data_IF_396912297473
#
_entry.id   IF_396912297473
#
_cell.length_a   1.000
_cell.length_b   1.000
_cell.length_c   1.000
_cell.angle_alpha   90.00
_cell.angle_beta   90.00
_cell.angle_gamma   90.00
#
_symmetry.space_group_name_H-M   'P 1'
#
loop_
_entity.id
_entity.type
_entity.pdbx_description
1 polymer ?
#
# COMPACT_ATOMS: atom_id res chain seq x y z
N UNK A 1 2.08 -17.31 25.46
CA UNK A 1 2.16 -17.71 24.50
C UNK A 1 1.26 -17.33 23.61
N UNK A 2 -0.46 -17.98 23.70
CA UNK A 2 -1.40 -17.86 23.29
C UNK A 2 -2.19 -16.71 22.82
N UNK A 3 -1.64 -15.73 24.19
CA UNK A 3 -2.57 -14.41 24.28
C UNK A 3 -1.75 -13.74 23.13
N UNK A 4 -0.76 -13.51 22.61
CA UNK A 4 0.19 -12.72 21.59
C UNK A 4 -0.18 -13.21 20.36
N UNK A 5 -0.70 -14.34 20.10
CA UNK A 5 -0.77 -15.14 18.05
C UNK A 5 -2.32 -14.84 18.34
N UNK A 6 -3.02 -15.00 18.97
CA UNK A 6 -4.38 -13.89 18.92
C UNK A 6 -4.70 -12.56 18.46
N UNK A 7 -4.32 -12.16 19.50
CA UNK A 7 -4.10 -10.34 19.00
C UNK A 7 -3.21 -10.09 17.74
N UNK A 8 -2.35 -10.69 17.22
CA UNK A 8 -1.81 -10.24 15.76
C UNK A 8 -2.36 -11.10 14.89
N UNK A 9 -3.38 -12.03 14.67
CA UNK A 9 -4.05 -12.71 13.81
C UNK A 9 -5.24 -11.27 13.34
N UNK A 10 -5.89 -11.04 14.86
CA UNK A 10 -7.10 -10.09 15.29
C UNK A 10 -6.88 -8.91 14.32
N UNK A 11 -5.57 -8.30 14.60
CA UNK A 11 -4.64 -6.92 14.01
C UNK A 11 -4.50 -7.08 12.88
N UNK A 12 -4.15 -8.41 12.44
CA UNK A 12 -3.90 -8.00 10.62
C UNK A 12 -5.04 -8.44 9.96
N UNK A 13 -6.00 -9.06 10.62
CA UNK A 13 -7.26 -9.06 10.17
C UNK A 13 -8.10 -7.79 9.87
N UNK A 14 -8.10 -7.17 10.83
CA UNK A 14 -8.45 -5.62 10.76
C UNK A 14 -7.67 -4.66 9.54
N UNK A 15 -6.43 -4.78 9.77
CA UNK A 15 -5.51 -4.31 9.04
C UNK A 15 -6.02 -4.57 6.98
N UNK A 16 -6.26 -6.07 6.89
CA UNK A 16 -6.26 -6.74 5.77
C UNK A 16 -8.41 -6.08 5.26
N UNK A 17 -8.70 -6.16 6.16
CA UNK A 17 -9.91 -5.55 5.82
C UNK A 17 -9.69 -3.99 5.46
N UNK A 18 -8.96 -2.52 6.08
CA UNK A 18 -9.05 -1.76 6.15
C UNK A 18 -8.52 -1.46 4.57
N UNK A 19 -7.41 -2.10 3.99
CA UNK A 19 -6.96 -2.28 2.64
C UNK A 19 -7.77 -2.60 1.83
N UNK A 20 -8.99 -3.75 1.86
CA UNK A 20 -9.74 -4.49 0.91
C UNK A 20 -11.18 -2.99 1.16
N UNK A 21 -11.25 -2.45 1.72
CA UNK A 21 -12.42 -0.94 2.08
C UNK A 21 -11.60 0.10 1.05
N UNK A 22 -10.62 0.03 2.03
CA UNK A 22 -9.49 1.58 0.78
C UNK A 22 -9.47 0.97 -0.95
N UNK A 23 -9.02 -0.16 -1.17
CA UNK A 23 -8.88 -0.48 -2.83
C UNK A 23 -10.59 0.09 -3.42
N UNK A 24 -11.41 -0.72 -2.46
CA UNK A 24 -13.19 -0.62 -3.31
C UNK A 24 -12.87 0.77 -3.28
N UNK A 25 -13.00 2.23 -2.33
CA UNK A 25 -13.36 3.22 -2.39
C UNK A 25 -12.63 3.94 -3.47
N UNK A 26 -11.28 3.57 -4.06
CA UNK A 26 -10.75 4.16 -4.94
C UNK A 26 -10.66 3.51 -6.42
N UNK A 27 -11.34 2.47 -6.22
CA UNK A 27 -11.58 1.64 -7.44
C UNK A 27 -13.42 2.24 -7.94
N UNK A 28 -14.13 2.54 -6.94
CA UNK A 28 -15.67 3.24 -6.82
C UNK A 28 -15.39 4.64 -7.37
N UNK A 29 -14.79 5.52 -6.87
CA UNK A 29 -14.76 7.03 -7.22
C UNK A 29 -13.42 7.20 -8.32
N UNK A 30 -12.99 6.47 -9.02
CA UNK A 30 -11.66 5.83 -9.89
C UNK A 30 -10.36 6.99 -9.35
N UNK A 31 -10.37 6.55 -8.43
CA UNK A 31 -9.40 8.07 -8.18
C UNK A 31 -7.56 7.59 -8.61
N UNK A 32 -7.06 8.55 -8.63
CA UNK A 32 -5.37 8.27 -9.28
C UNK A 32 -4.39 7.68 -7.87
N UNK A 33 -4.73 7.03 -6.75
CA UNK A 33 -4.54 6.66 -5.58
C UNK A 33 -4.65 5.23 -5.36
N UNK A 34 -4.59 4.47 -4.54
CA UNK A 34 -4.88 2.86 -4.51
C UNK A 34 -5.36 2.50 -3.12
N UNK A 35 -4.76 3.16 -1.86
CA UNK A 35 -5.58 2.91 -0.61
C UNK A 35 -5.52 1.92 -0.24
N UNK A 36 -4.83 0.81 -0.78
CA UNK A 36 -4.84 -0.34 -0.15
C UNK A 36 -3.97 -1.26 0.19
N UNK A 37 -3.02 -0.31 1.11
CA UNK A 37 -1.83 -0.87 1.63
C UNK A 37 -1.80 -0.39 3.29
N UNK A 38 -2.74 0.74 3.30
CA UNK A 38 -2.43 1.64 4.80
C UNK A 38 -2.56 0.60 6.01
N UNK A 39 -3.16 -0.80 5.74
CA UNK A 39 -3.34 -1.75 6.82
C UNK A 39 -1.99 -2.63 6.46
N UNK A 40 -1.36 -2.91 5.53
CA UNK A 40 -0.49 -3.41 5.05
C UNK A 40 0.92 -3.17 5.83
N UNK A 41 1.21 -1.88 5.47
CA UNK A 41 1.88 -0.83 6.39
C UNK A 41 2.40 -0.68 7.36
N UNK A 42 0.80 -0.77 8.12
CA UNK A 42 0.36 -0.46 9.44
C UNK A 42 1.18 -1.87 10.28
N UNK A 43 0.87 -2.72 9.61
CA UNK A 43 1.10 -3.90 9.77
C UNK A 43 2.63 -4.22 10.32
N UNK A 44 3.22 -3.69 9.04
CA UNK A 44 4.70 -3.59 8.67
C UNK A 44 5.50 -3.03 9.96
N UNK A 45 4.88 -1.78 10.32
CA UNK A 45 5.40 -0.56 11.04
C UNK A 45 5.45 -1.42 12.88
N UNK A 46 4.26 -2.01 13.10
CA UNK A 46 4.49 -2.90 14.18
C UNK A 46 4.66 -3.69 14.34
N UNK A 47 4.40 -4.79 13.64
CA UNK A 47 4.83 -6.31 14.08
C UNK A 47 6.37 -6.60 12.95
N UNK A 48 6.56 -5.92 11.71
CA UNK A 48 7.42 -5.85 11.24
C UNK A 48 7.63 -6.55 10.04
N UNK A 49 8.41 -6.61 8.78
CA UNK A 49 8.49 -6.48 7.41
C UNK A 49 7.58 -7.97 7.34
N UNK A 50 7.65 -9.04 7.59
CA UNK A 50 7.29 -10.27 7.34
C UNK A 50 5.89 -10.61 7.57
N UNK A 51 5.21 -10.26 8.79
CA UNK A 51 4.26 -9.88 8.89
C UNK A 51 3.28 -8.96 8.10
N UNK A 52 3.62 -8.11 7.76
CA UNK A 52 3.17 -6.27 6.69
C UNK A 52 3.52 -7.90 5.38
N UNK A 53 4.15 -8.21 4.55
CA UNK A 53 4.01 -8.98 3.41
C UNK A 53 2.95 -9.79 3.59
N UNK A 54 2.86 -10.79 4.97
CA UNK A 54 1.66 -11.72 4.98
C UNK A 54 0.27 -10.86 4.68
N UNK A 55 0.28 -10.38 5.43
CA UNK A 55 -1.27 -8.86 5.42
C UNK A 55 -1.38 -8.64 3.94
N UNK A 56 0.25 -7.96 3.11
CA UNK A 56 -0.50 -7.66 1.82
C UNK A 56 -0.96 -8.49 0.83
N UNK A 57 -0.02 -10.25 1.09
CA UNK A 57 -0.50 -11.26 0.29
C UNK A 57 -1.88 -11.58 0.35
N UNK A 58 -2.50 -11.68 1.82
CA UNK A 58 -3.82 -11.85 1.91
C UNK A 58 -4.64 -10.87 1.75
N UNK A 59 -4.52 -10.11 1.49
CA UNK A 59 -5.39 -8.51 0.92
C UNK A 59 -5.54 -8.65 -0.34
N UNK A 60 -4.65 -8.78 -1.17
CA UNK A 60 -4.49 -9.23 -2.35
C UNK A 60 -5.17 -10.40 -3.36
N UNK A 61 -4.52 -11.17 -2.33
CA UNK A 61 -6.22 -12.33 -2.40
C UNK A 61 -7.02 -12.34 -2.47
N UNK A 62 -7.85 -11.50 -1.23
CA UNK A 62 -9.16 -11.04 -1.02
C UNK A 62 -9.37 -10.21 -1.96
N UNK A 63 -8.77 -9.17 -2.49
CA UNK A 63 -9.42 -8.50 -3.62
C UNK A 63 -9.35 -8.83 -5.34
N UNK A 64 -8.96 -10.06 -5.86
CA UNK A 64 -8.46 -10.80 -6.36
C UNK A 64 -9.97 -11.70 -6.45
N UNK A 65 -9.77 -11.98 -5.51
CA UNK A 65 -11.30 -13.39 -5.84
C UNK A 65 -12.29 -12.42 -5.63
N UNK A 66 -12.53 -11.29 -5.10
CA UNK A 66 -13.88 -10.64 -5.04
C UNK A 66 -14.30 -9.29 -5.44
N UNK A 67 -13.09 -8.51 -5.66
CA UNK A 67 -13.20 -7.16 -6.49
C UNK A 67 -12.18 -6.55 -7.95
N UNK A 68 -11.27 -7.04 -7.90
CA UNK A 68 -10.03 -6.96 -8.63
C UNK A 68 -9.27 -8.04 -9.21
N UNK A 69 -9.27 -8.18 -10.23
CA UNK A 69 -8.67 -9.48 -11.00
C UNK A 69 -7.48 -9.19 -11.01
N UNK A 70 -6.55 -8.06 -11.17
CA UNK A 70 -5.62 -7.19 -11.23
C UNK A 70 -5.10 -7.51 -10.19
N UNK A 71 -5.48 -7.23 -8.61
CA UNK A 71 -5.11 -6.80 -7.46
C UNK A 71 -3.81 -8.15 -7.68
N UNK A 72 -4.10 -9.62 -7.65
CA UNK A 72 -3.11 -10.48 -7.21
C UNK A 72 -1.34 -9.96 -7.79
N UNK A 73 -1.83 -9.39 -9.27
CA UNK A 73 -0.62 -9.25 -9.87
C UNK A 73 -0.02 -7.99 -9.49
N UNK A 74 -0.49 -7.02 -8.34
CA UNK A 74 0.00 -6.07 -7.74
C UNK A 74 0.48 -6.53 -6.05
N UNK A 75 0.52 -7.83 -5.54
CA UNK A 75 1.14 -8.35 -4.95
C UNK A 75 2.70 -8.00 -4.56
N UNK A 76 3.21 -7.88 -5.47
CA UNK A 76 4.58 -8.00 -5.24
C UNK A 76 5.44 -6.85 -4.71
N UNK A 77 4.43 -5.40 -5.31
CA UNK A 77 4.18 -4.30 -5.44
C UNK A 77 4.21 -3.67 -3.54
N UNK A 78 3.26 -4.52 -3.14
CA UNK A 78 2.90 -4.61 -1.51
C UNK A 78 3.62 -5.06 -0.36
N UNK A 79 4.04 -6.56 -1.29
CA UNK A 79 4.97 -7.36 -0.07
C UNK A 79 6.78 -6.34 -0.47
N UNK A 80 7.27 -5.38 -1.70
CA UNK A 80 8.06 -4.81 -1.27
C UNK A 80 8.37 -3.20 -0.68
N UNK A 81 7.04 -2.75 -0.45
CA UNK A 81 6.70 -1.70 0.44
C UNK A 81 6.72 -2.10 1.93
N UNK A 82 5.95 -2.96 2.15
CA UNK A 82 5.80 -3.82 3.59
C UNK A 82 7.44 -3.71 3.96
N UNK A 83 8.49 -4.37 3.06
CA UNK A 83 9.69 -4.77 3.37
C UNK A 83 10.44 -3.25 3.85
N UNK A 84 10.08 -2.73 2.89
CA UNK A 84 11.04 -1.16 3.11
C UNK A 84 10.38 -0.53 4.09
N UNK A 85 8.98 -0.68 4.55
CA UNK A 85 8.45 -0.09 5.46
C UNK A 85 9.03 -0.37 6.91
N UNK A 86 8.80 -1.69 7.31
CA UNK A 86 9.13 -2.50 8.19
C UNK A 86 10.34 -2.07 8.62
N UNK A 87 11.63 -2.05 7.85
CA UNK A 87 12.67 -1.35 8.46
C UNK A 87 13.39 -0.23 8.36
N UNK A 88 12.21 0.65 7.37
CA UNK A 88 12.94 2.35 7.38
C UNK A 88 12.07 2.70 8.58
N UNK A 89 10.48 2.54 8.69
CA UNK A 89 9.94 3.48 9.17
C UNK A 89 9.65 2.99 10.27
N UNK A 90 9.82 3.67 11.38
CA UNK A 90 9.40 3.93 12.83
C UNK A 90 8.21 4.55 13.32
N UNK A 91 7.47 3.84 14.73
CA UNK A 91 6.52 4.60 15.39
C UNK A 91 6.64 6.22 15.31
N UNK A 92 7.99 6.37 15.61
CA UNK A 92 8.34 7.95 16.15
C UNK A 92 8.93 8.46 15.00
N UNK A 93 8.48 8.14 13.79
CA UNK A 93 8.67 9.28 12.78
C UNK A 93 8.02 10.76 12.72
N UNK A 94 8.96 11.81 12.40
CA UNK A 94 8.21 12.85 12.30
C UNK A 94 7.77 13.14 11.26
N UNK A 95 6.65 14.13 10.94
CA UNK A 95 5.76 14.43 9.83
C UNK A 95 7.10 14.78 8.37
N UNK A 96 7.78 15.97 9.03
CA UNK A 96 8.98 15.91 7.79
C UNK A 96 9.51 14.77 7.34
N UNK A 97 9.81 13.67 8.20
CA UNK A 97 10.74 12.49 7.30
C UNK A 97 9.70 11.88 6.79
N UNK A 98 8.88 12.36 6.31
CA UNK A 98 7.36 11.08 5.53
C UNK A 98 7.58 11.48 4.17
N UNK A 99 7.69 12.71 3.84
CA UNK A 99 8.05 13.05 2.46
C UNK A 99 9.08 12.58 1.76
N UNK A 100 10.59 12.37 2.47
CA UNK A 100 11.52 11.36 2.24
C UNK A 100 11.67 9.99 2.47
N UNK A 101 10.86 9.57 3.11
CA UNK A 101 10.59 7.94 3.54
C UNK A 101 9.54 7.44 2.43
N UNK A 102 8.29 8.09 2.31
CA UNK A 102 7.48 8.01 1.75
C UNK A 102 8.03 7.40 -0.55
N UNK A 103 8.88 8.22 -0.29
CA UNK A 103 10.05 8.52 -1.60
C UNK A 103 10.85 7.29 -1.78
N UNK A 104 11.41 6.65 -0.93
CA UNK A 104 12.58 5.51 -0.21
C UNK A 104 11.12 4.60 -0.84
N UNK A 105 10.59 4.44 0.22
CA UNK A 105 9.33 2.93 -0.06
C UNK A 105 8.31 3.22 -1.59
N UNK A 106 8.15 3.99 -2.12
CA UNK A 106 7.58 3.98 -3.24
C UNK A 106 8.25 3.96 -4.96
N UNK A 107 9.29 4.56 -4.35
CA UNK A 107 10.91 4.37 -5.73
C UNK A 107 10.86 2.60 -5.92
N UNK A 108 11.23 2.08 -5.26
CA UNK A 108 11.18 0.37 -5.68
C UNK A 108 9.95 -0.45 -6.18
N UNK A 109 9.24 -0.12 -5.49
CA UNK A 109 7.28 -0.28 -5.61
C UNK A 109 7.01 0.24 -7.07
N UNK A 110 7.15 1.24 -7.29
CA UNK A 110 7.04 2.03 -9.12
C UNK A 110 7.38 1.15 -10.14
N UNK A 111 8.70 0.84 -9.83
CA UNK A 111 9.57 -0.36 -10.79
C UNK A 111 8.60 -1.18 -11.15
N UNK A 112 8.75 -1.94 -9.91
CA UNK A 112 7.52 -2.90 -9.47
C UNK A 112 6.24 -2.78 -10.91
N UNK A 113 5.48 -2.06 -10.08
CA UNK A 113 4.17 -1.73 -11.02
C UNK A 113 3.84 -1.13 -12.29
N UNK A 114 5.11 -0.32 -12.78
CA UNK A 114 4.98 0.31 -13.73
C UNK A 114 5.55 -0.93 -14.88
N UNK A 115 6.67 -1.93 -14.47
CA UNK A 115 6.78 -2.86 -15.28
C UNK A 115 5.66 -4.17 -15.77
N UNK A 116 4.90 -4.04 -14.60
CA UNK A 116 3.30 -4.88 -14.31
C UNK A 116 2.62 -4.02 -15.29
N UNK A 117 2.18 -3.20 -14.90
CA UNK A 117 1.40 -2.28 -15.81
C UNK A 117 1.90 -2.23 -17.74
N UNK A 118 2.77 -1.79 -17.98
CA UNK A 118 3.63 -1.84 -19.41
C UNK A 118 3.44 -3.17 -20.16
N UNK A 119 4.23 -4.20 -19.06
CA UNK A 119 4.38 -5.26 -20.02
C UNK A 119 3.30 -6.47 -19.77
N UNK A 120 2.13 -6.90 -18.69
CA UNK A 120 1.29 -7.45 -18.54
C UNK A 120 -0.07 -7.00 -19.22
N UNK A 121 -0.17 -5.67 -19.19
CA UNK A 121 -1.28 -4.84 -19.47
C UNK A 121 -1.40 -3.97 -19.98
N UNK A 122 -0.48 -3.70 -21.14
CA UNK A 122 -0.45 -2.45 -21.66
C UNK A 122 -1.29 -0.63 -21.60
N UNK A 123 -1.49 -1.12 -20.08
CA UNK A 123 -1.91 0.31 -19.22
C UNK A 123 -3.42 0.23 -19.47
N UNK A 124 -3.74 -0.87 -19.30
CA UNK A 124 -5.10 -1.31 -19.08
C UNK A 124 -5.52 -1.85 -18.05
N UNK A 125 -5.69 -1.38 -16.68
CA UNK A 125 -6.04 -1.50 -15.29
C UNK A 125 -7.36 -0.93 -14.97
N UNK A 126 -7.34 -1.94 -13.78
CA UNK A 126 -8.72 -0.86 -12.80
C UNK A 126 -8.61 0.02 -12.24
N UNK A 127 -7.26 0.64 -12.50
CA UNK A 127 -6.93 2.17 -11.55
C UNK A 127 -7.64 2.86 -12.12
N UNK A 128 -8.29 4.16 -11.59
CA UNK A 128 -7.89 5.47 -11.79
C UNK A 128 -6.65 6.08 -12.66
N UNK A 129 -5.62 5.72 -12.11
CA UNK A 129 -3.87 6.10 -12.96
C UNK A 129 -3.96 5.50 -14.56
N UNK A 130 -4.90 4.93 -14.76
CA UNK A 130 -4.63 4.55 -15.85
C UNK A 130 -5.63 5.62 -16.90
N UNK A 131 -6.43 6.36 -16.74
CA UNK A 131 -7.21 7.38 -17.13
C UNK A 131 -5.97 8.22 -17.97
N UNK A 132 -5.28 8.96 -16.23
CA UNK A 132 -4.65 10.01 -16.60
C UNK A 132 -2.85 9.43 -17.51
N UNK A 133 -3.06 8.16 -17.73
CA UNK A 133 -1.93 7.83 -18.95
C UNK A 133 -2.63 8.09 -20.02
N UNK A 134 -3.84 7.36 -20.33
CA UNK A 134 -4.30 7.81 -21.48
C UNK A 134 -4.34 9.09 -21.81
N UNK A 135 -4.45 9.93 -21.11
CA UNK A 135 -4.68 11.74 -21.13
C UNK A 135 -3.05 11.86 -21.64
N UNK A 136 -2.49 11.90 -20.91
CA UNK A 136 -0.87 11.88 -21.31
C UNK A 136 -0.93 11.63 -22.51
N UNK A 137 -0.68 10.28 -23.39
CA UNK A 137 -0.70 9.85 -24.18
C UNK A 137 -0.94 10.50 -25.53
N UNK A 138 -2.13 10.97 -25.26
CA UNK A 138 -3.55 11.71 -26.25
C UNK A 138 -2.47 13.29 -26.28
N UNK A 139 -1.56 13.53 -25.23
CA UNK A 139 -1.11 14.70 -25.23
C UNK A 139 0.28 14.88 -26.42
N UNK A 140 0.64 13.10 -26.98
CA UNK A 140 1.65 13.17 -27.51
C UNK A 140 3.06 12.44 -26.87
N UNK A 141 2.81 11.81 -25.58
CA UNK A 141 3.84 11.27 -24.87
C UNK A 141 3.62 9.79 -25.11
N UNK A 142 5.10 9.18 -25.38
CA UNK A 142 4.84 7.61 -25.74
C UNK A 142 4.09 7.09 -24.40
N UNK A 143 3.67 5.99 -24.66
CA UNK A 143 2.58 5.15 -23.56
C UNK A 143 3.28 4.60 -22.89
N UNK A 144 4.50 4.01 -23.40
CA UNK A 144 5.31 3.87 -22.06
C UNK A 144 5.69 4.41 -20.96
N UNK A 145 6.44 5.61 -21.52
CA UNK A 145 6.77 7.13 -20.79
C UNK A 145 5.35 7.40 -19.95
N UNK A 146 4.31 7.65 -20.42
CA UNK A 146 3.04 7.99 -19.72
C UNK A 146 2.44 7.05 -18.48
N UNK A 147 3.10 5.76 -18.90
CA UNK A 147 2.56 4.54 -18.05
C UNK A 147 3.16 5.10 -16.73
N UNK A 148 4.59 5.04 -17.44
CA UNK A 148 5.96 5.19 -16.16
C UNK A 148 5.30 6.51 -15.10
N UNK A 149 5.71 7.68 -15.46
CA UNK A 149 5.58 8.74 -15.30
C UNK A 149 4.04 9.26 -14.50
N UNK A 150 2.51 8.68 -14.41
CA UNK A 150 2.19 8.43 -14.02
C UNK A 150 1.98 7.92 -12.70
N UNK A 151 2.20 6.66 -12.92
CA UNK A 151 2.57 5.26 -12.29
C UNK A 151 3.42 5.99 -10.78
N UNK A 152 5.12 6.75 -11.27
CA UNK A 152 5.68 7.17 -10.60
C UNK A 152 4.88 8.31 -9.41
N UNK A 153 4.29 9.17 -10.07
CA UNK A 153 3.35 10.50 -9.45
C UNK A 153 2.00 9.78 -8.29
N UNK A 154 1.61 8.83 -9.04
CA UNK A 154 0.18 7.76 -8.13
C UNK A 154 0.76 7.10 -7.09
N UNK A 155 1.86 6.60 -7.67
CA UNK A 155 2.05 5.72 -6.34
C UNK A 155 3.21 6.23 -5.26
N UNK A 156 3.68 7.44 -5.35
CA UNK A 156 4.40 8.48 -4.58
C UNK A 156 2.84 8.71 -3.56
N UNK A 157 2.17 9.85 -4.21
CA UNK A 157 0.92 10.14 -3.60
C UNK A 157 0.34 9.21 -2.46
N UNK A 158 0.40 7.52 -3.09
CA UNK A 158 -0.18 6.75 -2.53
C UNK A 158 0.53 6.52 -1.13
N UNK A 159 1.70 6.00 -1.01
CA UNK A 159 2.70 5.97 -0.14
C UNK A 159 2.29 7.36 0.56
N UNK A 160 2.65 8.53 0.33
CA UNK A 160 2.48 9.20 1.35
C UNK A 160 1.65 9.89 2.39
N UNK A 161 0.11 9.37 1.48
CA UNK A 161 -1.00 9.64 2.38
C UNK A 161 -0.90 8.22 3.43
N UNK A 162 -0.46 7.09 2.94
CA UNK A 162 -1.03 5.29 3.60
C UNK A 162 -0.01 6.00 4.29
N UNK A 163 1.29 6.21 4.71
CA UNK A 163 1.84 6.85 5.98
C UNK A 163 1.87 7.49 6.53
N UNK A 164 0.90 8.46 6.13
CA UNK A 164 0.44 9.71 6.81
C UNK A 164 -0.61 9.03 7.95
N UNK A 165 -1.64 8.06 7.29
CA UNK A 165 -2.84 7.45 8.21
C UNK A 165 -2.10 6.28 8.90
N UNK A 166 -1.38 5.99 8.55
CA UNK A 166 -0.45 4.75 9.54
C UNK A 166 -0.01 5.44 10.32
N UNK A 167 0.91 6.83 10.77
CA UNK A 167 1.39 7.02 11.81
C UNK A 167 0.44 7.78 12.45
N UNK A 168 -0.90 8.46 12.10
CA UNK A 168 -1.84 8.85 12.50
C UNK A 168 -2.83 7.58 13.63
N UNK A 169 -3.00 6.64 12.98
CA UNK A 169 -3.54 5.79 13.44
C UNK A 169 -2.73 5.11 14.58
N UNK A 170 -1.51 5.39 14.49
CA UNK A 170 -0.27 4.08 15.64
C UNK A 170 -0.20 5.38 16.96
N UNK A 171 -0.41 6.94 16.52
CA UNK A 171 -0.30 7.91 17.82
C UNK A 171 -1.79 7.37 18.06
N UNK A 172 -2.79 7.26 17.57
CA UNK A 172 -4.62 7.12 18.31
C UNK A 172 -4.31 5.67 19.23
N UNK A 173 -3.83 4.91 18.57
CA UNK A 173 -3.56 2.99 19.14
C UNK A 173 -2.99 3.23 20.45
N UNK A 174 -1.94 4.45 20.36
CA UNK A 174 -1.32 4.80 21.54
C UNK A 174 -1.88 5.32 22.76
N UNK A 175 -2.95 6.27 22.49
CA UNK A 175 -3.57 6.83 23.13
C UNK A 175 -4.85 5.90 23.77
N UNK A 176 -5.66 5.12 22.91
CA UNK A 176 -6.56 4.35 23.54
C UNK A 176 -6.61 2.88 23.46
N UNK A 177 -5.86 2.46 23.00
CA UNK A 177 -5.26 0.76 23.20
C UNK A 177 -3.86 0.39 23.01
N UNK A 178 -3.30 0.69 23.95
CA UNK A 178 -1.72 0.26 23.53
C UNK A 178 -1.33 -0.91 23.74
N UNK A 179 -2.25 -1.76 24.33
CA UNK A 179 -2.10 -3.24 24.81
C UNK A 179 -2.35 -3.76 23.22
N UNK A 180 -2.67 -2.95 22.18
CA UNK A 180 -2.92 -3.80 21.04
C UNK A 180 -1.23 -3.67 20.62
N UNK A 181 -0.48 -2.87 20.49
CA UNK A 181 0.92 -2.74 20.26
C UNK A 181 2.02 -3.39 20.37
N UNK A 182 1.74 -4.10 21.86
CA UNK A 182 2.66 -3.98 22.76
C UNK A 182 3.31 -5.69 22.88
N UNK A 183 3.91 -6.52 21.75
CA UNK A 183 4.41 -7.58 21.64
C UNK A 183 4.79 -7.92 23.34
N UNK A 184 4.03 -8.04 23.99
CA UNK A 184 4.80 -8.28 25.40
C UNK A 184 5.23 -9.82 25.58
N UNK A 185 6.64 -9.97 25.92
CA UNK A 185 6.54 -11.23 25.88
C UNK A 185 6.42 -11.64 27.48
#
# INVERSE_FOLDING_TARGET
>A
MKNSSIRIISFMAIAIAINYIGANIALFLRLPIYLDMIGTLLVAVVFGPWLGAGAAIVSALISWMTTDIFAIYFAPVAIVAAFITGFLVKETCKSKDLIWKSLLVSLPGTVVSSSITVILFHGITSSGSGILAQILHGLGIDMTASLVLVQAITDYADRLISLALVLAIIKSLKTFAPNLMTAKN
#
